data_IF_549816632325
#
_entry.id   IF_549816632325
#
_cell.length_a   1.000
_cell.length_b   1.000
_cell.length_c   1.000
_cell.angle_alpha   90.00
_cell.angle_beta   90.00
_cell.angle_gamma   90.00
#
_symmetry.space_group_name_H-M   'P 1'
#
loop_
_entity.id
_entity.type
_entity.pdbx_description
1 polymer ?
#
# COMPACT_ATOMS: atom_id res chain seq x y z
N UNK A 1 -31.77 19.56 -53.76
CA UNK A 1 -30.17 19.75 -53.54
C UNK A 1 -30.07 19.38 -51.96
N UNK A 2 -31.82 19.77 -51.25
CA UNK A 2 -31.73 19.15 -50.23
C UNK A 2 -31.40 18.22 -48.91
N UNK A 3 -31.84 16.84 -50.19
CA UNK A 3 -31.58 15.96 -49.64
C UNK A 3 -30.40 14.80 -49.59
N UNK A 4 -29.39 15.36 -50.34
CA UNK A 4 -27.93 14.78 -50.21
C UNK A 4 -27.09 15.35 -49.44
N UNK A 5 -27.07 16.32 -48.83
CA UNK A 5 -26.70 17.01 -47.62
C UNK A 5 -27.21 15.92 -46.30
N UNK A 6 -28.31 15.69 -46.50
CA UNK A 6 -29.03 15.02 -44.69
C UNK A 6 -28.06 13.69 -45.02
N UNK A 7 -27.66 12.69 -46.02
CA UNK A 7 -27.20 11.51 -46.29
C UNK A 7 -25.92 11.63 -46.13
N UNK A 8 -25.03 12.80 -46.50
CA UNK A 8 -23.63 13.21 -45.84
C UNK A 8 -23.47 13.08 -44.34
N UNK A 9 -24.58 13.97 -43.94
CA UNK A 9 -24.54 13.96 -42.83
C UNK A 9 -24.98 12.45 -42.03
N UNK A 10 -25.19 11.92 -42.38
CA UNK A 10 -25.42 10.78 -41.50
C UNK A 10 -24.64 9.56 -41.98
N UNK A 11 -24.12 9.60 -43.09
CA UNK A 11 -22.91 8.99 -42.89
C UNK A 11 -21.68 9.04 -42.56
N UNK A 12 -21.21 10.80 -42.19
CA UNK A 12 -20.39 11.10 -41.24
C UNK A 12 -20.31 10.74 -39.71
N UNK A 13 -21.77 10.76 -39.28
CA UNK A 13 -22.13 10.62 -37.73
C UNK A 13 -22.19 8.99 -37.60
N UNK A 14 -22.52 8.38 -38.72
CA UNK A 14 -22.48 6.40 -38.31
C UNK A 14 -20.85 6.11 -38.44
N UNK A 15 -19.81 6.82 -39.00
CA UNK A 15 -18.48 6.55 -39.37
C UNK A 15 -17.83 6.85 -38.41
N UNK A 16 -18.09 8.01 -37.27
CA UNK A 16 -17.34 8.63 -36.07
C UNK A 16 -17.78 7.15 -35.00
N UNK A 17 -19.14 7.00 -35.13
CA UNK A 17 -20.07 5.62 -33.94
C UNK A 17 -19.20 4.42 -34.04
N UNK A 18 -18.75 3.98 -35.40
CA UNK A 18 -18.00 3.02 -35.88
C UNK A 18 -16.69 3.09 -35.15
N UNK A 19 -15.63 3.94 -35.06
CA UNK A 19 -14.64 4.24 -34.77
C UNK A 19 -14.25 4.08 -32.92
N UNK A 20 -15.36 4.73 -32.92
CA UNK A 20 -15.74 4.65 -31.10
C UNK A 20 -16.05 3.74 -30.43
N UNK A 21 -16.35 2.40 -31.16
CA UNK A 21 -16.61 1.36 -30.94
C UNK A 21 -15.52 0.24 -30.74
N UNK A 22 -14.30 0.42 -32.03
CA UNK A 22 -13.07 -0.39 -31.43
C UNK A 22 -12.20 0.10 -31.25
N UNK A 23 -12.26 0.48 -29.01
CA UNK A 23 -11.58 0.39 -28.48
C UNK A 23 -11.41 -1.30 -27.51
N UNK A 24 -10.61 -1.59 -27.61
CA UNK A 24 -10.05 -3.07 -26.53
C UNK A 24 -10.69 -2.20 -25.27
N UNK A 25 -12.13 -3.12 -25.35
CA UNK A 25 -13.28 -2.72 -23.95
C UNK A 25 -12.81 -3.93 -22.86
N UNK A 26 -11.25 -3.81 -22.08
CA UNK A 26 -10.82 -4.75 -21.30
C UNK A 26 -10.74 -4.33 -20.04
N UNK A 27 -10.50 -2.71 -19.97
CA UNK A 27 -10.00 -2.48 -18.53
C UNK A 27 -10.79 -1.32 -17.68
N UNK A 28 -11.70 -1.22 -18.45
CA UNK A 28 -13.24 -0.04 -17.37
C UNK A 28 -13.38 -0.62 -16.41
N UNK A 29 -13.71 -2.41 -16.28
CA UNK A 29 -14.53 -2.79 -15.17
C UNK A 29 -13.28 -2.90 -14.08
N UNK A 30 -11.95 -2.47 -13.85
CA UNK A 30 -11.03 -2.49 -12.95
C UNK A 30 -11.12 -0.88 -12.49
N UNK A 31 -11.38 -0.46 -13.11
CA UNK A 31 -11.13 1.25 -13.23
C UNK A 31 -12.43 1.84 -12.52
N UNK A 32 -13.74 1.80 -13.26
CA UNK A 32 -14.81 1.30 -12.01
C UNK A 32 -15.36 0.93 -11.26
N UNK A 33 -14.97 -0.15 -10.43
CA UNK A 33 -14.96 -0.74 -9.45
C UNK A 33 -13.95 -0.31 -8.43
N UNK A 34 -13.31 0.77 -8.65
CA UNK A 34 -12.37 1.77 -8.07
C UNK A 34 -13.33 3.20 -7.31
N UNK A 35 -14.23 3.14 -7.97
CA UNK A 35 -15.26 4.29 -8.11
C UNK A 35 -16.44 3.96 -8.07
N UNK A 36 -16.66 2.81 -7.57
CA UNK A 36 -18.14 2.12 -7.10
C UNK A 36 -18.37 1.93 -5.75
N UNK A 37 -17.18 1.75 -4.53
CA UNK A 37 -17.79 1.43 -3.73
C UNK A 37 -17.95 0.47 -3.66
N UNK A 38 -17.99 -1.01 -4.76
CA UNK A 38 -18.24 -1.93 -3.92
C UNK A 38 -17.10 -2.59 -3.57
N UNK A 39 -16.74 -2.83 -2.59
CA UNK A 39 -15.28 -3.28 -1.93
C UNK A 39 -15.82 -4.44 -1.57
N UNK A 40 -15.62 -5.39 -1.99
CA UNK A 40 -15.53 -7.19 -1.53
C UNK A 40 -15.35 -7.15 -0.18
N UNK A 41 -16.78 -7.15 0.80
CA UNK A 41 -17.00 -7.28 1.83
C UNK A 41 -16.20 -8.03 2.41
N UNK A 42 -15.57 -8.05 3.88
CA UNK A 42 -14.86 -8.95 4.70
C UNK A 42 -13.80 -9.11 4.42
N UNK A 43 -12.65 -8.28 4.23
CA UNK A 43 -11.34 -8.33 4.95
C UNK A 43 -11.10 -8.79 6.44
N UNK A 44 -11.16 -9.56 6.69
CA UNK A 44 -10.96 -9.92 8.42
C UNK A 44 -10.34 -8.42 9.50
N UNK A 45 -10.22 -8.05 10.10
CA UNK A 45 -9.81 -7.02 10.57
C UNK A 45 -8.43 -7.49 10.89
N UNK A 46 -7.43 -6.90 10.69
CA UNK A 46 -5.93 -6.84 11.76
C UNK A 46 -5.97 -6.40 12.63
N UNK A 47 -5.24 -8.58 13.46
CA UNK A 47 -5.45 -8.59 14.53
C UNK A 47 -3.85 -8.23 15.33
N UNK A 48 -3.77 -7.92 16.20
CA UNK A 48 -2.54 -8.25 17.28
C UNK A 48 -1.73 -9.30 16.97
N UNK A 49 -2.89 -10.27 16.89
CA UNK A 49 -1.59 -11.93 16.76
C UNK A 49 -1.30 -11.74 15.37
N UNK A 50 -1.83 -11.04 14.77
CA UNK A 50 -1.45 -11.19 12.74
C UNK A 50 -0.56 -10.09 12.50
N UNK A 51 -0.10 -9.02 13.69
CA UNK A 51 1.02 -8.01 13.59
C UNK A 51 2.06 -8.74 14.17
N UNK A 52 1.70 -9.71 15.29
CA UNK A 52 2.83 -10.85 15.97
C UNK A 52 3.48 -11.14 15.12
N UNK A 53 2.74 -12.72 14.30
CA UNK A 53 2.83 -13.25 13.58
C UNK A 53 3.97 -12.64 12.39
N UNK A 54 3.58 -11.43 11.58
CA UNK A 54 4.04 -10.82 10.88
C UNK A 54 5.27 -10.39 11.33
N UNK A 55 5.64 -10.11 12.35
CA UNK A 55 6.60 -9.08 12.94
C UNK A 55 7.69 -10.36 12.78
N UNK A 56 7.70 -11.89 13.32
CA UNK A 56 8.34 -12.94 13.50
C UNK A 56 8.40 -13.04 12.07
N UNK A 57 7.75 -14.06 11.39
CA UNK A 57 7.94 -13.97 9.88
C UNK A 57 8.66 -13.16 8.97
N UNK A 58 9.13 -11.43 8.96
CA UNK A 58 9.58 -10.71 8.42
C UNK A 58 11.26 -10.93 8.99
N UNK A 59 10.85 -11.34 10.23
CA UNK A 59 12.48 -11.57 10.96
C UNK A 59 12.97 -10.41 11.50
N UNK A 60 12.01 -9.32 11.77
CA UNK A 60 12.04 -7.96 12.33
C UNK A 60 11.66 -7.81 13.43
N UNK A 61 11.70 -8.86 14.17
CA UNK A 61 10.88 -9.01 15.84
C UNK A 61 10.82 -10.76 16.34
N UNK A 62 11.05 -11.20 17.01
CA UNK A 62 10.59 -12.88 17.53
C UNK A 62 10.07 -12.21 19.24
N UNK A 63 8.70 -12.05 19.54
CA UNK A 63 8.68 -11.85 21.20
C UNK A 63 8.08 -12.77 21.91
N UNK A 64 8.81 -14.46 21.36
CA UNK A 64 8.96 -15.28 22.04
C UNK A 64 10.05 -15.75 22.02
N UNK A 65 11.26 -14.97 22.12
CA UNK A 65 12.68 -14.91 22.05
C UNK A 65 13.30 -15.36 23.92
N UNK A 66 13.71 -16.17 24.29
CA UNK A 66 14.35 -16.90 25.37
C UNK A 66 15.35 -15.70 25.86
N UNK A 67 15.84 -14.95 25.00
CA UNK A 67 17.01 -13.97 25.23
C UNK A 67 16.15 -12.95 25.94
N UNK A 68 15.01 -12.78 26.15
CA UNK A 68 13.90 -11.22 26.71
C UNK A 68 14.15 -11.58 28.43
N UNK A 69 14.90 -10.68 28.68
CA UNK A 69 14.62 -10.81 30.22
C UNK A 69 13.28 -10.32 30.67
N UNK A 70 12.99 -10.54 32.13
CA UNK A 70 11.38 -10.06 32.68
C UNK A 70 11.33 -8.98 32.55
N UNK A 71 12.30 -7.80 32.94
CA UNK A 71 11.72 -6.19 32.06
C UNK A 71 11.56 -6.01 30.82
N UNK A 72 11.95 -6.47 30.19
CA UNK A 72 11.98 -6.51 28.30
C UNK A 72 11.19 -6.87 28.03
N UNK A 73 10.70 -7.89 28.82
CA UNK A 73 8.93 -8.75 28.15
C UNK A 73 7.88 -7.62 28.96
N UNK A 74 8.30 -7.55 30.08
CA UNK A 74 7.29 -6.40 30.65
C UNK A 74 6.72 -4.89 30.02
N UNK A 75 8.17 -4.40 29.37
CA UNK A 75 8.13 -3.40 28.31
C UNK A 75 7.24 -3.78 26.98
N UNK A 76 7.64 -4.70 26.68
CA UNK A 76 6.75 -5.29 25.15
C UNK A 76 5.78 -5.88 25.32
N UNK A 77 5.54 -5.97 26.60
CA UNK A 77 3.82 -6.20 26.73
C UNK A 77 2.88 -4.90 26.80
N UNK A 78 3.72 -3.94 27.28
CA UNK A 78 3.32 -2.28 27.59
C UNK A 78 2.74 -2.01 26.01
N UNK A 79 3.74 -2.57 25.10
CA UNK A 79 4.08 -1.88 23.62
C UNK A 79 2.72 -2.56 23.18
N UNK A 80 2.85 -3.75 23.16
CA UNK A 80 1.80 -4.35 22.35
C UNK A 80 0.31 -4.07 22.95
N UNK A 81 -0.23 -3.99 24.19
CA UNK A 81 -0.88 -3.17 25.02
C UNK A 81 -1.59 -1.83 24.16
N UNK A 82 -0.67 -1.27 23.96
CA UNK A 82 -0.50 0.29 23.07
C UNK A 82 -1.56 0.02 21.40
N UNK A 83 0.03 -1.00 20.90
CA UNK A 83 -0.56 -1.41 20.00
C UNK A 83 -1.60 -1.74 19.28
N UNK A 84 -2.19 -2.65 20.53
CA UNK A 84 -3.72 -3.39 20.53
C UNK A 84 -4.78 -2.39 20.13
N UNK A 85 -4.60 -1.19 21.32
CA UNK A 85 -5.96 -0.30 21.47
C UNK A 85 -5.70 0.31 20.02
N UNK A 86 -4.73 0.79 18.95
CA UNK A 86 -4.17 1.36 18.04
C UNK A 86 -4.91 0.90 16.92
N UNK A 87 -4.52 -0.67 16.90
CA UNK A 87 -4.89 -1.51 15.61
C UNK A 87 -6.46 -2.04 15.92
N UNK A 88 -7.59 -1.55 17.53
CA UNK A 88 -8.41 -1.98 17.34
C UNK A 88 -9.52 -0.23 16.78
N UNK A 89 -9.11 0.61 17.38
CA UNK A 89 -9.69 2.05 16.79
C UNK A 89 -9.40 2.23 15.10
N UNK A 90 -8.55 1.09 14.55
CA UNK A 90 -8.30 1.05 13.33
C UNK A 90 -9.10 0.38 12.54
N UNK A 91 -9.57 -0.97 13.04
CA UNK A 91 -10.89 -2.23 12.47
C UNK A 91 -11.95 -1.33 12.33
N UNK A 92 -11.75 -0.15 12.57
CA UNK A 92 -13.11 0.81 12.13
C UNK A 92 -12.90 1.63 11.29
N UNK A 93 -12.44 1.41 10.27
CA UNK A 93 -11.73 1.71 9.15
C UNK A 93 -11.91 1.41 8.11
N UNK A 94 -12.42 1.86 6.93
CA UNK A 94 -12.74 0.92 5.74
C UNK A 94 -11.37 -0.19 5.50
N UNK A 95 -11.60 -0.75 4.48
CA UNK A 95 -10.71 -2.06 4.35
C UNK A 95 -9.73 -1.18 3.60
N UNK A 96 -9.66 -0.48 2.65
CA UNK A 96 -8.57 -0.45 1.95
C UNK A 96 -7.52 0.95 2.84
N UNK A 97 -7.93 0.70 3.80
CA UNK A 97 -7.21 1.38 5.00
C UNK A 97 -6.53 0.38 5.91
N UNK A 98 -6.94 -1.02 6.06
CA UNK A 98 -6.84 -1.78 6.67
C UNK A 98 -5.02 -2.86 5.62
N UNK A 99 -4.22 -2.32 5.97
CA UNK A 99 -2.94 -2.91 5.09
C UNK A 99 -2.36 -3.72 6.06
N UNK A 100 -1.31 -4.92 6.26
CA UNK A 100 -0.67 -5.02 7.22
C UNK A 100 0.75 -4.51 7.47
N UNK A 101 0.86 -3.88 6.20
CA UNK A 101 2.21 -2.99 6.17
C UNK A 101 1.93 -1.99 6.63
N UNK A 102 1.09 -1.21 6.80
CA UNK A 102 0.82 0.11 7.57
C UNK A 102 1.06 -0.60 8.97
N UNK A 103 0.31 -1.85 9.30
CA UNK A 103 0.33 -2.22 11.01
C UNK A 103 1.79 -2.45 11.30
N UNK A 104 2.36 -2.90 10.44
CA UNK A 104 4.20 -2.63 11.26
C UNK A 104 4.61 -1.37 11.22
N UNK A 105 4.11 -0.77 10.59
CA UNK A 105 4.57 0.82 10.57
C UNK A 105 4.40 1.43 11.59
N UNK A 106 2.55 0.96 12.06
CA UNK A 106 2.37 1.40 13.63
C UNK A 106 2.87 1.40 14.46
N UNK A 107 3.91 -0.34 14.82
CA UNK A 107 4.03 -0.85 15.70
C UNK A 107 5.85 -0.21 16.05
N UNK A 108 6.42 0.16 14.66
CA UNK A 108 7.54 0.94 14.66
C UNK A 108 7.42 2.50 15.16
N UNK A 109 6.13 3.06 14.74
CA UNK A 109 5.82 4.97 15.41
C UNK A 109 5.94 4.67 16.57
N UNK A 110 4.65 3.53 17.70
CA UNK A 110 4.53 3.18 18.76
C UNK A 110 5.67 2.93 19.41
N UNK A 111 6.47 2.29 18.99
CA UNK A 111 7.73 1.83 19.58
C UNK A 111 8.64 3.11 19.45
N UNK A 112 9.35 3.59 18.55
CA UNK A 112 9.90 4.97 18.87
C UNK A 112 9.12 6.15 19.81
N UNK A 113 7.48 6.21 19.85
CA UNK A 113 6.89 6.92 20.73
C UNK A 113 7.47 6.75 22.06
N UNK A 114 7.02 5.73 22.44
CA UNK A 114 7.04 5.34 23.70
C UNK A 114 8.79 5.16 23.99
N UNK A 115 9.97 4.98 23.05
CA UNK A 115 10.96 4.93 23.37
C UNK A 115 11.61 6.75 23.98
N UNK A 116 11.14 7.58 23.08
CA UNK A 116 11.16 9.20 23.55
C UNK A 116 10.64 9.22 24.80
N UNK A 117 9.53 8.57 24.95
CA UNK A 117 8.96 9.04 26.44
C UNK A 117 9.79 8.04 27.69
N UNK A 118 10.73 7.11 27.60
CA UNK A 118 11.72 6.90 28.02
C UNK A 118 10.36 5.37 29.32
N UNK A 119 9.25 4.97 28.12
CA UNK A 119 8.88 4.05 28.78
C UNK A 119 9.28 2.28 28.14
N UNK A 120 9.82 2.53 27.17
CA UNK A 120 10.48 1.71 27.00
C UNK A 120 12.34 1.66 26.65
N UNK A 121 13.10 1.02 27.36
CA UNK A 121 14.40 0.44 27.19
C UNK A 121 15.31 0.66 25.93
N UNK A 122 16.24 1.04 25.76
CA UNK A 122 17.03 1.36 24.41
C UNK A 122 17.47 -0.27 24.40
N UNK A 123 17.57 -1.01 24.88
CA UNK A 123 18.33 -2.08 24.49
C UNK A 123 16.56 -3.29 24.14
N UNK A 124 15.70 -2.76 24.34
CA UNK A 124 14.69 -3.66 23.68
C UNK A 124 14.84 -2.83 22.64
N UNK A 125 14.60 -1.67 22.56
CA UNK A 125 14.61 -0.67 20.98
C UNK A 125 15.31 -1.30 19.71
N UNK A 126 16.66 -2.09 20.94
CA UNK A 126 17.55 -2.16 19.69
C UNK A 126 17.61 -3.56 19.16
N UNK A 127 16.39 -4.66 19.76
CA UNK A 127 16.23 -6.01 19.32
C UNK A 127 15.47 -5.82 18.35
N UNK A 128 14.68 -5.02 17.94
CA UNK A 128 14.08 -4.61 16.71
C UNK A 128 14.65 -4.00 15.30
N UNK A 129 14.94 -5.17 14.32
CA UNK A 129 15.30 -5.56 12.98
C UNK A 129 14.75 -4.60 11.68
N UNK A 130 14.35 -3.34 12.19
CA UNK A 130 13.41 -2.48 11.47
C UNK A 130 13.71 -2.22 9.74
N UNK A 131 15.32 -2.50 9.49
CA UNK A 131 16.00 -2.70 8.15
C UNK A 131 15.65 -3.56 7.60
N UNK A 132 15.00 -5.13 7.60
CA UNK A 132 14.61 -5.91 7.22
C UNK A 132 12.84 -6.03 6.45
N UNK A 133 12.49 -4.78 7.44
CA UNK A 133 10.48 -4.75 6.59
C UNK A 133 10.72 -3.31 4.95
N UNK A 134 11.86 -3.12 4.17
CA UNK A 134 12.04 -2.63 3.34
C UNK A 134 13.37 -3.63 2.92
N UNK A 135 13.16 -5.00 2.01
CA UNK A 135 13.60 -5.00 0.60
C UNK A 135 13.64 -3.96 0.44
N UNK A 136 15.29 -3.47 0.27
CA UNK A 136 15.43 -2.41 -0.61
C UNK A 136 15.50 -2.84 -1.96
N UNK A 137 14.10 -3.22 -2.67
CA UNK A 137 13.61 -3.02 -3.87
C UNK A 137 14.58 -1.49 -4.11
N UNK A 138 15.46 -0.91 -4.20
CA UNK A 138 16.09 -0.01 -5.05
C UNK A 138 14.73 0.30 -6.00
N UNK A 139 13.99 1.17 -5.85
CA UNK A 139 12.88 1.77 -7.02
C UNK A 139 14.58 1.79 -7.91
N UNK A 140 14.63 1.21 -9.02
CA UNK A 140 15.32 1.28 -10.16
C UNK A 140 14.71 2.87 -10.27
N UNK A 141 15.58 4.04 -10.13
CA UNK A 141 14.66 5.22 -10.16
C UNK A 141 15.02 4.75 -12.30
N UNK A 142 13.60 4.61 -12.52
CA UNK A 142 13.30 5.02 -13.88
C UNK A 142 14.18 5.63 -14.56
N UNK A 143 15.36 5.10 -15.38
CA UNK A 143 16.48 6.47 -15.82
C UNK A 143 16.20 7.05 -17.15
N UNK A 144 15.36 7.77 -16.62
CA UNK A 144 14.56 9.02 -17.49
C UNK A 144 15.68 10.19 -17.61
N UNK A 145 15.81 10.74 -18.71
CA UNK A 145 16.16 12.27 -18.94
C UNK A 145 15.14 13.36 -19.37
N UNK A 146 14.97 14.32 -19.03
CA UNK A 146 14.31 15.52 -19.88
C UNK A 146 14.63 15.50 -21.05
N UNK A 147 14.11 15.54 -22.01
CA UNK A 147 13.92 16.16 -23.07
C UNK A 147 13.95 17.58 -23.35
N UNK A 148 14.66 18.11 -23.32
CA UNK A 148 14.88 19.71 -23.51
C UNK A 148 14.35 20.30 -24.23
N UNK A 149 14.04 19.42 -25.50
CA UNK A 149 13.52 20.10 -26.74
C UNK A 149 11.61 20.48 -26.52
N UNK A 150 11.52 18.79 -26.06
CA UNK A 150 9.49 18.83 -25.73
C UNK A 150 9.19 18.79 -24.47
N UNK A 151 10.65 18.80 -23.15
CA UNK A 151 10.16 18.50 -21.66
C UNK A 151 9.17 16.90 -21.14
N UNK A 152 9.65 16.03 -22.42
CA UNK A 152 8.70 14.94 -22.55
C UNK A 152 9.94 14.21 -21.12
N UNK A 153 9.53 13.45 -20.61
CA UNK A 153 9.97 12.40 -19.62
C UNK A 153 10.52 11.14 -20.94
N UNK A 154 12.06 11.18 -21.33
CA UNK A 154 12.42 9.76 -21.89
C UNK A 154 13.17 8.84 -21.44
N UNK A 155 11.93 7.66 -21.39
CA UNK A 155 12.97 6.57 -20.86
C UNK A 155 13.49 5.16 -21.82
N UNK A 156 15.06 5.20 -21.19
CA UNK A 156 15.46 3.85 -21.98
C UNK A 156 15.14 2.83 -22.01
N UNK A 157 14.16 2.11 -22.94
CA UNK A 157 14.10 1.10 -23.41
C UNK A 157 15.25 0.30 -23.80
N UNK A 158 15.54 -0.50 -22.87
CA UNK A 158 16.93 -1.64 -23.27
C UNK A 158 16.02 -2.51 -23.39
N UNK A 159 15.47 -2.85 -24.58
CA UNK A 159 15.04 -3.91 -25.41
C UNK A 159 15.82 -5.37 -25.37
N UNK A 160 15.36 -6.00 -24.44
CA UNK A 160 16.16 -7.50 -24.43
C UNK A 160 15.55 -8.61 -25.12
#
# INVERSE_FOLDING_TARGET
>A
MKSVLKYATYITFAVNVLICSGCPHETENVKAAYKSGEMVDQSVPITLADIKRKLKESGIFNWQDSSLTDRERKELNKLFEAVEIMTTSRARQPSNVQNIFYSLRLVERALKKQLKEGQISDTLAGKFHWEKLFPRRRQEKSTYYLDKKTNMRVFHINNK
#
